data_IF_185639169768
#
_entry.id   IF_185639169768
#
_cell.length_a   1.000
_cell.length_b   1.000
_cell.length_c   1.000
_cell.angle_alpha   90.00
_cell.angle_beta   90.00
_cell.angle_gamma   90.00
#
_symmetry.space_group_name_H-M   'P 1'
#
loop_
_entity.id
_entity.type
_entity.pdbx_description
1 polymer ?
#
# COMPACT_ATOMS: atom_id res chain seq x y z
N UNK A 1 -22.97 3.79 18.61
CA UNK A 1 -21.78 4.13 17.57
C UNK A 1 -20.45 3.26 17.95
N UNK A 2 -19.82 2.44 16.73
CA UNK A 2 -18.82 1.69 17.01
C UNK A 2 -17.63 2.76 17.05
N UNK A 3 -16.46 2.66 17.96
CA UNK A 3 -15.42 3.85 18.22
C UNK A 3 -14.57 3.49 16.64
N UNK A 4 -14.22 2.14 16.65
CA UNK A 4 -13.42 1.49 15.97
C UNK A 4 -13.64 0.55 14.59
N UNK A 5 -13.65 0.59 13.67
CA UNK A 5 -14.33 0.04 12.11
C UNK A 5 -12.35 -0.65 11.85
N UNK A 6 -12.11 -1.73 11.94
CA UNK A 6 -11.34 -2.83 10.76
C UNK A 6 -11.67 -3.26 9.82
N UNK A 7 -11.11 -3.46 8.80
CA UNK A 7 -11.41 -3.68 7.75
C UNK A 7 -10.68 -4.52 6.81
N UNK A 8 -10.65 -5.80 6.98
CA UNK A 8 -9.73 -7.04 6.36
C UNK A 8 -10.32 -7.67 4.93
N UNK A 9 -10.18 -7.09 4.24
CA UNK A 9 -9.74 -7.57 2.74
C UNK A 9 -8.88 -9.44 2.75
N UNK A 10 -9.80 -10.60 2.37
CA UNK A 10 -9.85 -12.01 2.25
C UNK A 10 -10.05 -12.42 0.52
N UNK A 11 -8.84 -12.97 0.33
CA UNK A 11 -8.83 -13.40 -1.22
C UNK A 11 -8.13 -14.62 -0.94
N UNK A 12 -8.13 -15.88 -1.13
CA UNK A 12 -7.39 -17.17 -0.94
C UNK A 12 -6.48 -17.66 0.77
N UNK A 13 -7.15 -17.13 1.66
CA UNK A 13 -6.18 -16.46 2.93
C UNK A 13 -7.05 -17.61 3.90
N UNK A 14 -7.82 -18.95 3.62
CA UNK A 14 -8.02 -19.86 4.47
C UNK A 14 -7.18 -20.19 5.46
N UNK A 15 -5.67 -20.50 5.43
CA UNK A 15 -4.92 -21.09 6.06
C UNK A 15 -4.46 -20.37 7.33
N UNK A 16 -4.72 -18.58 6.90
CA UNK A 16 -4.13 -17.90 7.49
C UNK A 16 -5.37 -16.88 8.75
N UNK A 17 -6.38 -17.13 8.00
CA UNK A 17 -7.54 -15.75 8.25
C UNK A 17 -7.93 -16.51 9.92
N UNK A 18 -8.19 -17.58 10.59
CA UNK A 18 -8.39 -17.87 11.77
C UNK A 18 -6.93 -16.94 13.13
N UNK A 19 -5.79 -17.09 12.34
CA UNK A 19 -4.71 -16.05 13.52
C UNK A 19 -5.02 -14.79 12.91
N UNK A 20 -5.47 -14.68 11.60
CA UNK A 20 -5.64 -12.81 11.62
C UNK A 20 -6.31 -12.32 12.50
N UNK A 21 -7.81 -12.94 12.57
CA UNK A 21 -9.35 -12.86 13.08
C UNK A 21 -8.62 -13.11 14.91
N UNK A 22 -8.29 -14.29 15.08
CA UNK A 22 -8.13 -13.90 16.46
C UNK A 22 -6.79 -13.00 17.05
N UNK A 23 -6.29 -12.09 15.99
CA UNK A 23 -5.39 -11.13 16.56
C UNK A 23 -6.18 -10.01 16.85
N UNK A 24 -7.26 -9.45 16.14
CA UNK A 24 -8.37 -8.66 16.03
C UNK A 24 -9.37 -8.83 17.18
N UNK A 25 -9.70 -9.88 17.80
CA UNK A 25 -10.46 -9.80 18.80
C UNK A 25 -10.08 -9.23 20.24
N UNK A 26 -9.11 -8.96 20.37
CA UNK A 26 -8.49 -8.22 22.01
C UNK A 26 -8.86 -6.60 21.37
N UNK A 27 -8.84 -6.10 20.53
CA UNK A 27 -9.37 -4.85 20.29
C UNK A 27 -10.58 -4.16 21.09
N UNK A 28 -11.28 -5.02 21.46
CA UNK A 28 -12.58 -4.55 22.57
C UNK A 28 -13.62 -4.31 22.04
N UNK A 29 -14.92 -4.19 22.98
CA UNK A 29 -16.22 -4.09 22.31
C UNK A 29 -16.81 -3.28 21.58
N UNK A 30 -16.37 -2.62 21.33
CA UNK A 30 -16.43 -0.56 20.36
C UNK A 30 -15.90 -1.13 19.56
N UNK A 31 -15.33 -2.04 19.12
CA UNK A 31 -14.56 -2.50 17.22
C UNK A 31 -15.97 -2.64 17.08
N UNK A 32 -15.70 -2.70 15.34
CA UNK A 32 -16.49 -4.07 14.55
C UNK A 32 -15.43 -4.25 13.46
N UNK A 33 -15.64 -5.21 13.13
CA UNK A 33 -14.83 -5.89 12.07
C UNK A 33 -15.28 -6.15 10.90
N UNK A 34 -14.59 -5.57 9.80
CA UNK A 34 -15.61 -6.18 8.55
C UNK A 34 -14.78 -6.96 7.28
N UNK A 35 -14.95 -8.53 7.60
CA UNK A 35 -14.39 -9.07 6.72
C UNK A 35 -14.69 -8.62 5.39
N UNK A 36 -14.09 -8.74 4.15
CA UNK A 36 -14.41 -9.05 3.01
C UNK A 36 -14.03 -9.92 1.96
N UNK A 37 -14.62 -10.86 1.88
CA UNK A 37 -14.24 -12.19 1.17
C UNK A 37 -14.27 -11.16 -0.80
N UNK A 38 -13.10 -11.56 -1.07
CA UNK A 38 -12.86 -11.28 -2.48
C UNK A 38 -12.66 -12.10 -3.76
N UNK A 39 -14.38 -12.89 -3.60
CA UNK A 39 -14.49 -13.78 -4.40
C UNK A 39 -13.31 -15.07 -4.24
N UNK A 40 -13.28 -15.92 -2.90
CA UNK A 40 -12.19 -16.89 -2.72
C UNK A 40 -12.55 -18.15 -3.51
N UNK A 41 -11.71 -18.80 -3.83
CA UNK A 41 -11.89 -20.12 -4.26
C UNK A 41 -11.60 -21.24 -3.85
N UNK A 42 -11.42 -20.44 -2.47
CA UNK A 42 -10.82 -21.84 -0.99
C UNK A 42 -11.48 -21.46 -0.05
N UNK A 43 -11.44 -22.00 1.23
CA UNK A 43 -12.57 -21.70 2.50
C UNK A 43 -12.85 -20.53 3.13
N UNK A 44 -12.22 -19.64 2.70
CA UNK A 44 -12.18 -18.40 3.22
C UNK A 44 -13.39 -17.91 2.92
N UNK A 45 -14.27 -17.70 2.20
CA UNK A 45 -15.53 -17.19 2.23
C UNK A 45 -16.05 -18.40 3.38
N UNK A 46 -16.36 -18.95 3.44
CA UNK A 46 -16.93 -20.16 4.55
C UNK A 46 -16.29 -19.36 5.99
N UNK A 47 -15.34 -19.56 5.88
CA UNK A 47 -14.47 -18.66 7.08
C UNK A 47 -14.95 -17.71 7.93
N UNK A 48 -15.37 -16.58 6.68
CA UNK A 48 -15.80 -15.70 7.29
C UNK A 48 -17.09 -15.31 7.49
N UNK A 49 -18.24 -16.35 6.84
CA UNK A 49 -18.90 -16.74 7.60
C UNK A 49 -19.24 -17.25 9.09
N UNK A 50 -18.74 -17.99 9.10
CA UNK A 50 -18.60 -18.73 10.09
C UNK A 50 -18.61 -18.29 11.55
N UNK A 51 -17.07 -16.98 11.30
CA UNK A 51 -16.66 -15.96 12.22
C UNK A 51 -17.64 -14.87 12.22
N UNK A 52 -18.83 -14.10 11.38
CA UNK A 52 -19.54 -13.67 11.84
C UNK A 52 -20.66 -14.80 12.94
N UNK A 53 -20.71 -15.77 12.31
CA UNK A 53 -22.19 -16.37 13.32
C UNK A 53 -20.95 -16.63 15.27
N UNK A 54 -19.90 -16.34 14.96
CA UNK A 54 -19.13 -16.86 16.43
C UNK A 54 -19.06 -15.25 17.21
N UNK A 55 -19.09 -14.23 16.72
CA UNK A 55 -18.62 -12.84 17.32
C UNK A 55 -19.26 -11.79 16.46
N UNK A 56 -20.61 -11.38 17.39
CA UNK A 56 -21.45 -10.13 16.78
C UNK A 56 -20.82 -8.94 16.13
N UNK A 57 -19.59 -8.73 16.80
CA UNK A 57 -18.93 -7.74 16.29
C UNK A 57 -18.33 -7.82 15.01
N UNK A 58 -18.54 -9.19 14.64
CA UNK A 58 -17.55 -9.17 13.29
C UNK A 58 -18.85 -9.43 11.75
N UNK A 59 -18.57 -8.86 10.79
CA UNK A 59 -19.81 -8.81 9.67
C UNK A 59 -19.11 -9.01 8.27
N UNK A 60 -19.60 -9.82 7.56
CA UNK A 60 -18.63 -10.55 6.71
C UNK A 60 -20.01 -10.14 5.13
N UNK A 61 -19.03 -9.52 4.34
CA UNK A 61 -19.46 -9.59 2.66
C UNK A 61 -18.63 -10.17 1.67
N UNK A 62 -19.89 -10.96 0.67
CA UNK A 62 -18.89 -11.29 -0.51
C UNK A 62 -19.01 -10.39 -1.86
N UNK A 63 -18.05 -10.42 -2.67
CA UNK A 63 -17.84 -9.81 -3.77
C UNK A 63 -17.26 -10.29 -4.73
N UNK A 64 -17.67 -10.41 -6.50
CA UNK A 64 -16.87 -10.80 -7.06
C UNK A 64 -15.13 -10.45 -7.00
N UNK A 65 -14.15 -11.43 -7.31
CA UNK A 65 -12.80 -10.66 -7.04
C UNK A 65 -12.17 -9.54 -8.37
N UNK A 66 -12.07 -8.56 -6.92
CA UNK A 66 -11.25 -6.75 -7.90
C UNK A 66 -10.58 -6.22 -7.58
N UNK A 67 -9.40 -7.56 -6.43
CA UNK A 67 -8.48 -7.14 -5.75
C UNK A 67 -8.64 -6.43 -4.53
N UNK A 68 -7.71 -6.27 -3.55
CA UNK A 68 -7.53 -5.67 -2.71
C UNK A 68 -8.13 -4.37 -2.30
N UNK A 69 -7.44 -3.46 -2.95
CA UNK A 69 -7.89 -2.55 -3.17
C UNK A 69 -9.60 -2.13 -3.29
N UNK A 70 -10.24 -2.48 -3.81
CA UNK A 70 -11.61 -2.63 -4.02
C UNK A 70 -12.17 -3.04 -2.72
N UNK A 71 -11.73 -4.31 -2.24
CA UNK A 71 -12.43 -4.82 -1.00
C UNK A 71 -11.76 -3.97 0.20
N UNK A 72 -11.06 -3.21 0.29
CA UNK A 72 -10.95 -2.20 1.30
C UNK A 72 -12.17 -0.94 0.89
N UNK A 73 -11.94 -0.67 -0.51
CA UNK A 73 -13.82 0.36 -0.54
C UNK A 73 -14.36 -0.47 -0.20
N UNK A 74 -15.38 -1.71 -0.28
CA UNK A 74 -16.48 -2.10 0.20
C UNK A 74 -16.74 -2.20 1.58
N UNK A 75 -15.22 -2.09 2.58
CA UNK A 75 -15.51 -2.29 4.14
C UNK A 75 -15.23 -1.03 4.41
N UNK A 76 -14.69 -0.08 4.28
CA UNK A 76 -15.23 1.31 4.08
C UNK A 76 -16.48 2.25 4.08
N UNK A 77 -17.57 1.52 2.63
CA UNK A 77 -18.63 2.02 2.68
C UNK A 77 -19.54 1.77 3.53
N UNK A 78 -19.19 0.11 4.11
CA UNK A 78 -20.21 -0.12 5.55
C UNK A 78 -19.27 -0.04 7.09
N UNK A 79 -18.26 0.69 6.99
CA UNK A 79 -17.92 1.13 8.02
C UNK A 79 -19.03 2.28 9.27
N UNK A 80 -18.82 1.94 10.11
CA UNK A 80 -19.82 2.84 11.28
C UNK A 80 -18.42 3.72 12.57
N UNK A 81 -17.23 3.07 12.11
CA UNK A 81 -16.51 3.36 13.59
C UNK A 81 -16.00 5.08 13.08
N UNK A 82 -15.75 5.55 14.23
CA UNK A 82 -15.01 7.22 14.25
C UNK A 82 -13.45 6.76 13.75
N UNK A 83 -13.13 5.61 14.04
CA UNK A 83 -11.41 5.64 13.12
C UNK A 83 -12.04 4.43 12.35
N UNK A 84 -10.78 4.50 11.38
CA UNK A 84 -10.54 3.06 10.81
C UNK A 84 -9.08 2.59 10.54
N UNK A 85 -9.00 1.27 10.49
CA UNK A 85 -7.81 0.62 10.47
C UNK A 85 -7.99 -0.78 9.39
N UNK A 86 -7.13 -0.61 8.51
CA UNK A 86 -6.95 -1.80 7.75
C UNK A 86 -6.28 -3.04 8.24
N UNK A 87 -6.41 -4.32 8.00
CA UNK A 87 -5.82 -5.37 8.10
C UNK A 87 -5.74 -6.16 6.94
N UNK A 88 -4.45 -6.68 6.59
CA UNK A 88 -4.62 -7.81 5.41
C UNK A 88 -4.46 -9.07 5.69
N UNK A 89 -5.81 -10.03 5.81
CA UNK A 89 -6.12 -10.93 6.18
C UNK A 89 -5.17 -12.27 6.13
N UNK A 90 -4.06 -12.24 6.09
CA UNK A 90 -3.25 -12.94 5.94
C UNK A 90 -2.09 -12.71 6.90
N UNK A 91 -2.17 -11.82 7.54
CA UNK A 91 -1.21 -11.22 8.80
C UNK A 91 -2.04 -10.81 10.18
N UNK A 92 -1.28 -10.30 10.83
CA UNK A 92 -1.63 -10.49 12.36
C UNK A 92 -1.17 -9.26 13.05
N UNK A 93 -1.73 -8.90 14.40
CA UNK A 93 -1.67 -7.60 14.91
C UNK A 93 -0.99 -7.89 16.20
N UNK A 94 -0.50 -7.24 16.82
CA UNK A 94 -0.14 -7.15 18.17
C UNK A 94 -1.83 -7.15 19.18
N UNK A 95 -1.73 -7.82 20.49
CA UNK A 95 -3.40 -7.30 21.18
C UNK A 95 -3.82 -6.52 21.23
N UNK A 96 -2.42 -5.25 21.68
CA UNK A 96 -2.75 -3.87 21.92
C UNK A 96 -2.20 -2.71 20.74
N UNK A 97 -2.38 -3.23 19.69
CA UNK A 97 -2.19 -2.34 18.22
C UNK A 97 -3.64 -1.33 18.34
N UNK A 98 -4.42 -1.82 18.61
CA UNK A 98 -5.58 -0.58 18.56
C UNK A 98 -5.93 0.11 19.69
N UNK A 99 -5.52 -0.16 20.84
CA UNK A 99 -5.50 0.51 21.94
C UNK A 99 -4.37 2.01 21.66
N UNK A 100 -3.03 1.51 21.56
CA UNK A 100 -1.93 2.12 21.35
C UNK A 100 -2.16 3.28 20.18
N UNK A 101 -2.44 2.96 19.25
CA UNK A 101 -2.85 3.56 17.87
C UNK A 101 -4.01 4.64 18.29
N UNK A 102 -5.06 4.27 18.82
CA UNK A 102 -6.11 5.09 19.12
C UNK A 102 -5.17 6.03 20.33
N UNK A 103 -4.99 5.75 21.62
CA UNK A 103 -4.34 6.64 22.85
C UNK A 103 -3.58 7.95 22.04
N UNK A 104 -2.43 7.38 21.54
CA UNK A 104 -1.56 8.52 20.85
C UNK A 104 -2.55 9.44 19.98
N UNK A 105 -3.21 8.48 19.36
CA UNK A 105 -3.79 9.70 18.23
C UNK A 105 -4.89 10.69 19.15
N UNK A 106 -5.26 10.55 19.72
CA UNK A 106 -6.09 10.86 20.97
C UNK A 106 -4.86 11.92 21.50
N UNK A 107 -3.74 11.60 22.09
CA UNK A 107 -3.20 12.18 22.99
C UNK A 107 -2.37 13.58 22.08
N UNK A 108 -2.40 12.61 21.04
CA UNK A 108 -1.67 14.20 20.05
C UNK A 108 -2.72 15.03 19.04
N UNK A 109 -4.01 14.44 19.43
CA UNK A 109 -5.09 15.31 18.87
C UNK A 109 -4.69 15.39 16.82
N UNK A 110 -4.08 14.10 17.06
CA UNK A 110 -3.78 13.29 15.31
C UNK A 110 -5.26 13.36 14.44
N UNK A 111 -4.41 13.31 12.82
CA UNK A 111 -5.56 12.61 12.29
C UNK A 111 -5.41 11.50 11.58
N UNK A 112 -3.95 11.00 11.73
CA UNK A 112 -3.74 9.45 11.77
C UNK A 112 -2.48 9.41 12.99
N UNK A 113 -2.67 8.20 13.46
CA UNK A 113 -1.54 7.57 14.28
C UNK A 113 -0.91 6.24 13.67
N UNK A 114 0.02 6.01 13.45
CA UNK A 114 0.96 4.44 12.54
C UNK A 114 1.60 4.14 13.69
N UNK A 115 1.97 2.43 13.46
CA UNK A 115 2.98 2.32 14.38
C UNK A 115 4.29 1.35 13.46
N UNK A 116 5.43 0.57 13.89
CA UNK A 116 6.22 -0.24 12.98
C UNK A 116 5.83 -1.51 13.00
N UNK A 117 6.29 -2.45 12.30
CA UNK A 117 5.92 -3.89 12.08
C UNK A 117 7.26 -4.50 12.17
N UNK A 118 6.87 -5.90 11.90
CA UNK A 118 7.53 -6.83 11.74
C UNK A 118 7.52 -7.46 10.53
N UNK A 119 8.57 -7.45 9.78
CA UNK A 119 8.62 -8.08 8.44
C UNK A 119 8.97 -9.64 8.54
N UNK A 120 8.17 -10.66 8.66
CA UNK A 120 8.32 -12.36 9.08
C UNK A 120 8.37 -12.97 7.63
N UNK A 121 9.90 -13.17 7.87
CA UNK A 121 10.05 -14.17 6.64
C UNK A 121 10.37 -15.95 7.42
N UNK A 122 10.36 -16.63 6.34
CA UNK A 122 10.57 -17.99 6.69
C UNK A 122 11.75 -18.37 7.83
N UNK A 123 13.15 -17.61 7.46
CA UNK A 123 14.30 -17.81 7.99
C UNK A 123 14.30 -16.57 9.15
N UNK A 124 14.42 -15.42 9.23
CA UNK A 124 14.55 -14.26 9.78
C UNK A 124 12.86 -13.69 9.80
N UNK A 125 13.36 -12.37 10.94
CA UNK A 125 12.25 -11.43 11.10
C UNK A 125 13.29 -10.07 10.74
N UNK A 126 12.82 -9.18 10.49
CA UNK A 126 13.68 -7.64 10.07
C UNK A 126 12.30 -7.00 11.34
N UNK A 127 12.52 -6.45 11.86
CA UNK A 127 11.60 -5.12 12.65
C UNK A 127 12.29 -3.71 12.30
N UNK A 128 10.73 -3.21 11.99
CA UNK A 128 11.01 -1.50 11.78
C UNK A 128 10.16 -0.71 12.71
N UNK A 129 11.08 -0.12 13.48
CA UNK A 129 10.46 1.04 14.53
C UNK A 129 10.27 2.14 13.52
N UNK A 130 9.23 3.07 13.80
CA UNK A 130 9.34 4.69 13.91
C UNK A 130 9.66 5.28 14.68
N UNK A 131 10.48 6.52 14.77
CA UNK A 131 11.03 7.49 15.46
C UNK A 131 9.49 8.19 16.13
N UNK A 132 10.01 8.86 17.70
CA UNK A 132 9.22 9.05 18.31
C UNK A 132 8.64 10.35 17.85
N UNK A 133 8.01 10.47 17.52
CA UNK A 133 7.70 12.03 16.30
C UNK A 133 6.21 12.25 15.53
N UNK A 134 5.76 13.22 16.01
CA UNK A 134 4.85 13.82 15.18
C UNK A 134 5.38 14.35 14.24
N UNK A 135 4.41 13.95 13.14
CA UNK A 135 4.61 14.89 11.63
C UNK A 135 3.55 15.68 11.21
N UNK A 136 3.80 17.28 10.62
CA UNK A 136 3.04 18.45 10.34
C UNK A 136 3.45 18.48 8.85
N UNK A 137 1.74 18.77 8.38
CA UNK A 137 1.81 19.52 7.21
C UNK A 137 2.79 18.84 5.61
N UNK A 138 3.82 19.34 5.57
CA UNK A 138 4.93 18.39 4.35
C UNK A 138 5.83 17.76 4.80
N UNK A 139 5.76 17.64 6.34
CA UNK A 139 6.92 15.96 7.02
C UNK A 139 6.28 14.66 6.46
N UNK A 140 4.46 15.19 6.24
CA UNK A 140 3.91 14.17 6.26
C UNK A 140 4.12 13.65 4.85
N UNK A 141 3.86 14.44 3.80
CA UNK A 141 3.93 13.93 2.78
C UNK A 141 5.92 13.62 2.25
N UNK A 142 6.20 14.11 3.12
CA UNK A 142 7.67 13.60 2.77
C UNK A 142 8.17 12.17 3.33
N UNK A 143 7.90 12.26 4.99
CA UNK A 143 7.69 10.67 5.30
C UNK A 143 7.15 10.06 4.21
N UNK A 144 5.63 9.99 3.95
CA UNK A 144 5.34 9.36 2.61
C UNK A 144 5.96 8.44 1.54
N UNK A 145 7.27 9.50 1.27
CA UNK A 145 8.46 9.09 0.42
C UNK A 145 9.54 8.49 0.62
N UNK A 146 9.88 8.69 1.78
CA UNK A 146 11.41 8.57 2.55
C UNK A 146 11.64 7.76 3.72
N UNK A 147 10.53 7.91 4.51
CA UNK A 147 10.42 6.62 5.80
C UNK A 147 9.52 5.29 5.31
N UNK A 148 10.61 4.10 5.42
CA UNK A 148 9.82 2.60 5.55
C UNK A 148 8.68 2.68 6.39
N UNK A 149 8.60 2.83 7.61
CA UNK A 149 7.60 2.94 8.59
C UNK A 149 6.36 3.79 8.58
N UNK A 150 6.63 4.25 7.48
CA UNK A 150 5.18 5.23 6.88
C UNK A 150 4.92 5.19 5.24
N UNK A 151 6.13 4.42 5.00
CA UNK A 151 5.70 4.55 3.30
C UNK A 151 4.60 3.32 3.01
N UNK A 152 3.77 3.81 2.38
CA UNK A 152 2.42 3.42 1.11
C UNK A 152 2.00 2.90 2.06
N UNK A 153 2.39 1.73 3.28
CA UNK A 153 1.15 0.65 3.60
C UNK A 153 -0.03 1.80 4.38
N UNK A 154 -1.44 0.75 4.30
CA UNK A 154 -2.20 1.36 4.84
C UNK A 154 -2.90 0.46 6.59
N UNK A 155 -2.13 -0.45 6.17
CA UNK A 155 -2.39 -1.78 7.61
C UNK A 155 -1.51 -0.96 8.78
N UNK A 156 -0.65 -0.36 8.79
CA UNK A 156 0.02 -0.03 9.95
C UNK A 156 -0.92 1.45 10.68
N UNK A 157 -1.87 2.10 9.87
CA UNK A 157 -2.00 3.20 10.17
C UNK A 157 -3.59 3.49 10.85
N UNK A 158 -3.75 3.97 11.76
CA UNK A 158 -5.27 3.96 12.13
C UNK A 158 -5.57 5.89 12.15
N UNK A 159 -6.96 6.06 11.03
CA UNK A 159 -7.25 6.86 10.30
C UNK A 159 -8.60 7.72 11.06
N UNK A 160 -8.34 9.13 11.53
CA UNK A 160 -9.77 9.68 11.79
C UNK A 160 -10.57 9.55 10.66
N UNK A 161 -12.05 9.19 10.78
CA UNK A 161 -12.61 8.86 9.41
C UNK A 161 -12.80 10.28 8.33
N UNK A 162 -12.79 11.22 9.22
CA UNK A 162 -13.19 12.62 8.24
C UNK A 162 -12.17 13.14 7.71
N UNK A 163 -10.66 12.65 7.54
CA UNK A 163 -9.81 12.65 6.70
C UNK A 163 -9.68 11.52 5.70
N UNK A 164 -10.51 10.68 5.75
CA UNK A 164 -10.91 9.55 4.29
C UNK A 164 -11.98 10.16 3.80
N UNK A 165 -12.71 11.41 3.53
CA UNK A 165 -13.76 11.83 3.14
C UNK A 165 -13.33 13.12 2.01
N UNK A 166 -13.84 13.24 1.06
CA UNK A 166 -14.05 13.75 -0.01
C UNK A 166 -14.46 14.78 0.22
N UNK A 167 -14.17 16.33 -0.42
CA UNK A 167 -14.77 17.93 -0.28
C UNK A 167 -16.89 17.49 -0.19
N UNK A 168 -17.24 16.23 -0.58
CA UNK A 168 -18.40 16.00 -0.80
C UNK A 168 -18.83 15.00 0.05
N UNK A 169 -17.95 14.82 1.19
CA UNK A 169 -18.53 13.94 2.12
C UNK A 169 -18.71 12.53 2.10
N UNK A 170 -17.97 11.88 0.76
CA UNK A 170 -17.97 10.79 0.32
C UNK A 170 -16.44 10.07 0.61
N UNK A 171 -16.53 8.89 1.28
CA UNK A 171 -14.56 8.00 1.26
C UNK A 171 -14.15 8.32 0.10
N UNK A 172 -13.14 8.90 -0.11
CA UNK A 172 -11.72 8.89 -1.10
C UNK A 172 -11.34 7.23 -1.68
N UNK A 173 -11.53 6.70 -2.29
CA UNK A 173 -11.69 5.50 -2.72
C UNK A 173 -10.14 4.78 -3.45
N UNK A 174 -9.81 3.76 -3.17
CA UNK A 174 -9.13 2.71 -3.85
C UNK A 174 -9.08 2.66 -5.04
N UNK A 175 -8.04 3.01 -6.25
CA UNK A 175 -8.68 2.71 -7.80
C UNK A 175 -8.80 1.42 -8.58
N UNK A 176 -9.92 1.65 -8.85
CA UNK A 176 -10.48 0.01 -9.83
C UNK A 176 -9.10 -0.16 -10.71
N UNK A 177 -8.06 0.75 -11.26
CA UNK A 177 -7.63 0.11 -12.18
C UNK A 177 -6.04 -0.02 -12.08
N UNK A 178 -5.57 0.29 -10.61
CA UNK A 178 -3.95 -0.01 -10.35
C UNK A 178 -4.31 -1.27 -9.27
N UNK A 179 -3.27 -2.07 -9.86
CA UNK A 179 -3.78 -3.73 -8.91
C UNK A 179 -2.60 -3.80 -7.90
N UNK A 180 -1.39 -2.74 -8.24
CA UNK A 180 -0.02 -2.41 -7.59
C UNK A 180 0.14 -1.27 -7.46
N UNK A 181 0.50 -1.14 -6.66
CA UNK A 181 0.99 0.49 -5.52
C UNK A 181 -0.65 1.44 -5.53
N UNK A 182 -1.67 0.32 -5.46
CA UNK A 182 -2.91 0.86 -5.21
C UNK A 182 -2.87 2.09 -3.73
N UNK A 183 -2.23 1.09 -2.66
CA UNK A 183 -2.27 1.49 -1.20
C UNK A 183 -1.53 3.19 -1.38
N UNK A 184 -0.49 3.42 -1.70
CA UNK A 184 0.44 4.35 -1.91
C UNK A 184 -0.09 5.20 -2.84
N UNK A 185 -1.03 5.36 -3.94
CA UNK A 185 -1.51 6.14 -4.06
C UNK A 185 -3.10 6.62 -3.83
N UNK A 186 -3.69 6.19 -3.03
CA UNK A 186 -4.71 6.25 -1.97
C UNK A 186 -4.15 7.05 -0.90
N UNK A 187 -3.03 6.60 -0.40
CA UNK A 187 -2.70 7.26 0.94
C UNK A 187 -2.16 9.15 0.49
N UNK A 188 -1.27 8.67 -0.62
CA UNK A 188 -1.70 10.74 -1.18
C UNK A 188 -2.73 11.40 -1.39
N UNK A 189 -3.70 10.45 -1.62
CA UNK A 189 -5.19 11.23 -2.09
C UNK A 189 -5.09 11.84 -0.63
N UNK A 190 -5.33 10.61 0.80
CA UNK A 190 -5.85 10.95 1.86
C UNK A 190 -4.78 12.04 2.67
N UNK A 191 -3.71 11.89 2.41
CA UNK A 191 -2.74 12.65 2.73
C UNK A 191 -2.79 14.42 2.91
N UNK A 192 -3.50 14.57 1.72
CA UNK A 192 -3.89 16.66 1.65
C UNK A 192 -4.85 16.85 2.66
N UNK A 193 -5.96 16.05 3.20
CA UNK A 193 -6.65 16.08 4.39
C UNK A 193 -6.09 16.44 5.62
N UNK A 194 -5.02 15.44 5.80
CA UNK A 194 -3.92 15.15 7.18
C UNK A 194 -3.10 16.67 7.42
N UNK A 195 -3.41 17.00 8.65
CA UNK A 195 -2.66 17.83 9.38
C UNK A 195 -1.40 17.82 10.16
N UNK A 196 -1.65 16.42 11.26
CA UNK A 196 -0.48 16.06 11.66
C UNK A 196 -0.99 14.55 11.65
N UNK A 197 0.22 13.64 12.25
CA UNK A 197 0.22 12.27 12.24
C UNK A 197 1.29 11.86 13.25
N UNK A 198 1.08 11.07 13.96
CA UNK A 198 1.64 10.69 15.38
C UNK A 198 2.23 9.44 15.42
N UNK A 199 3.78 8.97 15.88
CA UNK A 199 3.89 7.68 15.57
C UNK A 199 4.45 6.81 17.09
N UNK A 200 3.50 5.89 16.98
CA UNK A 200 3.84 5.05 18.03
C UNK A 200 5.12 4.15 17.84
N UNK A 201 6.37 4.39 18.56
CA UNK A 201 7.77 3.62 18.29
C UNK A 201 7.54 2.09 19.01
N UNK A 202 6.61 1.45 18.27
CA UNK A 202 6.73 0.08 18.48
C UNK A 202 6.22 -0.86 17.51
N UNK A 203 6.63 -2.04 16.98
CA UNK A 203 6.41 -3.02 16.08
C UNK A 203 4.96 -3.44 16.29
N UNK A 204 4.12 -2.77 16.49
CA UNK A 204 2.81 -3.64 16.85
C UNK A 204 1.91 -4.10 15.39
N UNK A 205 2.51 -4.28 14.15
CA UNK A 205 1.59 -5.37 12.96
C UNK A 205 2.85 -6.15 12.27
N UNK A 206 2.62 -7.44 12.27
CA UNK A 206 3.15 -8.59 11.67
C UNK A 206 2.84 -8.95 10.28
N UNK A 207 3.31 -8.31 9.64
CA UNK A 207 4.04 -8.82 8.17
C UNK A 207 4.26 -9.82 7.73
N UNK A 208 3.28 -10.97 7.28
CA UNK A 208 3.95 -12.63 7.24
C UNK A 208 4.05 -12.90 5.74
N UNK A 209 5.25 -13.06 5.53
CA UNK A 209 6.25 -13.44 3.96
C UNK A 209 5.33 -14.71 3.77
N UNK A 210 4.81 -14.93 2.38
CA UNK A 210 4.25 -16.30 2.00
C UNK A 210 5.24 -16.25 0.56
N UNK A 211 5.62 -17.67 0.18
CA UNK A 211 5.81 -17.47 -1.04
C UNK A 211 5.08 -17.23 -2.42
N UNK A 212 3.82 -16.93 -1.84
CA UNK A 212 2.46 -17.17 -2.97
C UNK A 212 2.33 -15.38 -2.92
N UNK A 213 2.84 -14.67 -1.97
CA UNK A 213 2.47 -13.00 -2.16
C UNK A 213 2.59 -12.50 -3.10
N UNK A 214 1.72 -11.57 -3.52
CA UNK A 214 1.77 -10.33 -4.10
C UNK A 214 2.96 -9.51 -4.52
N UNK A 215 3.56 -9.65 -3.46
CA UNK A 215 5.10 -8.72 -3.31
C UNK A 215 6.11 -9.66 -2.25
N UNK A 216 6.20 -10.77 -3.06
CA UNK A 216 7.68 -11.39 -2.74
C UNK A 216 8.92 -10.89 -3.51
N UNK A 217 9.44 -10.86 -2.12
CA UNK A 217 11.07 -10.50 -2.11
C UNK A 217 11.50 -9.28 -2.84
N UNK A 218 10.88 -8.09 -2.47
CA UNK A 218 11.16 -6.87 -3.15
C UNK A 218 10.06 -6.82 -4.17
N UNK A 219 9.12 -6.42 -4.63
CA UNK A 219 8.68 -5.92 -5.51
C UNK A 219 8.57 -7.13 -7.21
N UNK A 220 8.45 -7.94 -6.88
CA UNK A 220 8.38 -9.46 -7.96
C UNK A 220 7.28 -8.87 -8.67
N UNK A 221 6.83 -8.02 -9.67
CA UNK A 221 5.69 -7.77 -10.49
C UNK A 221 5.44 -9.18 -11.25
N UNK A 222 4.35 -9.50 -11.39
CA UNK A 222 4.54 -11.00 -12.09
C UNK A 222 3.70 -10.88 -13.56
N UNK A 223 2.81 -10.02 -13.49
CA UNK A 223 2.02 -9.72 -14.76
C UNK A 223 2.65 -8.20 -15.61
N UNK A 224 2.51 -8.42 -16.77
CA UNK A 224 2.73 -7.54 -17.71
C UNK A 224 1.59 -6.35 -17.15
N UNK A 225 0.65 -5.93 -16.94
CA UNK A 225 -0.22 -5.39 -16.41
C UNK A 225 -0.03 -4.89 -15.14
N UNK A 226 0.79 -5.51 -14.33
CA UNK A 226 1.06 -5.17 -13.01
C UNK A 226 2.39 -4.19 -13.26
N UNK A 227 3.05 -3.99 -13.97
CA UNK A 227 4.21 -3.16 -14.38
C UNK A 227 3.64 -2.13 -14.85
N UNK A 228 2.59 -1.77 -15.76
CA UNK A 228 1.99 -1.19 -16.48
C UNK A 228 1.14 0.00 -15.45
N UNK A 229 0.31 -0.91 -13.83
CA UNK A 229 -0.52 -0.03 -12.96
C UNK A 229 0.65 -0.10 -11.99
N UNK A 230 1.54 0.09 -11.71
CA UNK A 230 2.76 -0.13 -10.74
C UNK A 230 3.35 1.91 -11.08
N UNK A 231 3.48 1.94 -12.53
CA UNK A 231 4.01 2.89 -13.06
C UNK A 231 2.48 3.70 -12.85
N UNK A 232 2.11 3.71 -13.31
CA UNK A 232 0.76 4.45 -13.71
C UNK A 232 0.64 5.04 -11.82
N UNK A 233 0.57 4.34 -10.72
CA UNK A 233 0.49 4.40 -9.13
C UNK A 233 1.80 5.51 -8.86
N UNK A 234 2.90 5.57 -9.17
CA UNK A 234 3.75 6.29 -8.66
C UNK A 234 3.60 7.30 -9.64
N UNK A 235 3.28 7.40 -10.87
CA UNK A 235 3.13 8.81 -11.87
C UNK A 235 1.91 10.15 -11.42
N UNK A 236 0.91 8.93 -10.74
CA UNK A 236 -0.28 9.64 -9.89
C UNK A 236 -0.04 10.48 -8.66
N UNK A 237 0.49 8.93 -8.02
CA UNK A 237 1.20 9.72 -6.83
C UNK A 237 2.49 11.31 -7.07
N UNK A 238 2.67 11.12 -7.80
CA UNK A 238 3.98 12.02 -8.02
C UNK A 238 3.44 13.46 -8.23
N UNK A 239 2.20 13.46 -8.95
CA UNK A 239 0.95 14.43 -9.01
C UNK A 239 0.42 15.06 -8.30
N UNK A 240 0.31 13.93 -7.40
CA UNK A 240 -0.44 14.41 -6.39
C UNK A 240 -0.73 14.95 -5.25
N UNK A 241 1.23 15.10 -5.09
CA UNK A 241 2.52 15.66 -4.04
C UNK A 241 2.44 17.29 -4.74
N UNK A 242 1.93 18.32 -3.93
CA UNK A 242 2.03 19.30 -4.14
C UNK A 242 3.69 20.52 -3.45
N UNK A 243 3.99 19.47 -2.13
CA UNK A 243 5.44 20.14 -1.95
C UNK A 243 6.82 19.52 -3.15
N UNK A 244 7.03 20.59 -4.24
CA UNK A 244 8.33 20.78 -5.08
C UNK A 244 9.19 19.29 -4.52
N UNK A 245 10.13 19.69 -3.22
CA UNK A 245 10.95 18.63 -2.50
C UNK A 245 10.54 17.31 -3.18
N UNK A 246 9.35 17.04 -1.92
CA UNK A 246 9.15 15.55 -2.03
C UNK A 246 8.33 15.28 -3.29
N UNK A 247 7.78 16.24 -4.07
CA UNK A 247 7.35 15.31 -5.43
C UNK A 247 8.70 15.22 -6.27
N UNK A 248 9.77 15.59 -6.64
CA UNK A 248 11.12 15.47 -6.73
C UNK A 248 11.41 14.00 -6.70
N UNK A 249 11.81 13.55 -5.47
CA UNK A 249 11.79 12.46 -4.76
C UNK A 249 10.92 11.54 -5.30
N UNK A 250 10.19 11.48 -5.21
CA UNK A 250 8.50 10.43 -5.65
C UNK A 250 9.11 10.28 -7.35
N UNK A 251 9.37 11.30 -7.97
CA UNK A 251 9.77 11.32 -9.57
C UNK A 251 11.03 10.57 -9.57
N UNK A 252 12.11 10.34 -8.76
CA UNK A 252 13.23 9.82 -8.63
C UNK A 252 12.68 8.07 -8.56
N UNK A 253 11.53 7.89 -7.88
CA UNK A 253 11.35 6.72 -7.19
C UNK A 253 10.95 6.10 -8.77
N UNK A 254 10.04 7.01 -9.28
CA UNK A 254 8.92 6.29 -10.33
C UNK A 254 10.02 6.20 -11.90
N UNK A 255 10.84 7.06 -11.81
CA UNK A 255 12.43 6.43 -12.47
C UNK A 255 12.94 5.75 -12.28
N UNK A 256 13.05 5.27 -11.22
CA UNK A 256 13.93 3.88 -11.14
C UNK A 256 13.41 3.01 -11.16
N UNK A 257 11.38 2.81 -11.13
CA UNK A 257 10.50 2.24 -10.75
C UNK A 257 10.38 1.54 -12.39
N UNK A 258 10.22 2.73 -13.57
CA UNK A 258 10.24 2.71 -15.04
C UNK A 258 11.59 2.27 -16.03
N UNK A 259 12.90 2.17 -14.98
CA UNK A 259 13.75 1.50 -15.66
C UNK A 259 13.73 0.31 -14.79
N UNK A 260 13.59 -0.22 -14.10
CA UNK A 260 13.36 -1.41 -13.45
C UNK A 260 12.54 -2.46 -14.25
N UNK A 261 11.40 -1.97 -14.31
CA UNK A 261 10.59 -2.86 -15.38
C UNK A 261 10.97 -2.63 -16.88
N UNK A 262 11.76 -1.76 -17.46
CA UNK A 262 12.28 -2.22 -18.62
C UNK A 262 13.38 -3.02 -18.92
N UNK A 263 14.24 -2.87 -17.72
CA UNK A 263 15.42 -4.06 -17.92
C UNK A 263 14.83 -6.14 -17.71
N UNK A 264 13.47 -5.62 -16.46
CA UNK A 264 12.73 -7.03 -16.27
C UNK A 264 12.18 -7.38 -17.75
N UNK A 265 11.13 -6.85 -18.35
CA UNK A 265 10.52 -6.86 -19.83
C UNK A 265 11.82 -7.22 -20.92
N UNK A 266 12.88 -6.63 -21.00
CA UNK A 266 13.77 -7.28 -21.66
C UNK A 266 14.58 -8.57 -21.34
N UNK A 267 14.72 -8.65 -20.34
CA UNK A 267 15.26 -10.06 -19.81
C UNK A 267 14.00 -11.86 -19.86
N UNK A 268 13.04 -10.91 -19.58
CA UNK A 268 11.92 -11.61 -20.10
C UNK A 268 11.52 -12.08 -21.36
N UNK A 269 11.96 -11.37 -22.58
CA UNK A 269 12.19 -11.26 -23.93
C UNK A 269 10.43 -11.06 -24.43
N UNK A 270 10.40 -9.55 -23.80
CA UNK A 270 8.78 -9.39 -23.65
C UNK A 270 8.33 -8.14 -24.26
N UNK A 271 8.33 -7.66 -26.03
CA UNK A 271 8.45 -7.13 -26.99
C UNK A 271 7.60 -5.90 -26.63
N UNK A 272 6.11 -6.41 -26.59
CA UNK A 272 5.31 -5.85 -26.68
C UNK A 272 5.34 -5.06 -25.31
N UNK A 273 5.82 -5.25 -24.01
CA UNK A 273 5.62 -4.86 -22.53
C UNK A 273 6.95 -3.93 -22.93
N UNK A 274 7.83 -4.48 -23.32
CA UNK A 274 9.19 -3.25 -23.98
C UNK A 274 8.06 -1.65 -24.82
N UNK A 275 7.55 -2.47 -25.86
CA UNK A 275 7.30 -0.82 -26.60
C UNK A 275 6.17 -0.22 -25.27
N UNK A 276 4.76 -0.92 -24.97
CA UNK A 276 4.22 -0.02 -24.37
C UNK A 276 4.90 0.41 -23.24
N UNK A 277 5.72 -0.07 -22.19
CA UNK A 277 6.76 0.97 -21.47
C UNK A 277 7.62 2.01 -21.98
N UNK A 278 8.00 1.35 -23.33
CA UNK A 278 8.58 2.89 -23.52
C UNK A 278 8.02 4.09 -24.36
N UNK A 279 6.53 3.70 -24.28
CA UNK A 279 5.51 4.18 -24.90
C UNK A 279 5.02 5.33 -23.66
N UNK A 280 4.96 5.01 -22.99
CA UNK A 280 4.41 5.35 -20.97
C UNK A 280 5.73 6.50 -21.00
N UNK A 281 7.06 6.05 -20.59
CA UNK A 281 8.09 6.82 -20.36
C UNK A 281 8.00 7.88 -21.20
N UNK A 282 8.08 7.72 -22.57
CA UNK A 282 8.12 9.29 -23.27
C UNK A 282 6.70 10.04 -23.45
N UNK A 283 5.94 9.43 -22.83
CA UNK A 283 4.81 10.12 -22.80
C UNK A 283 4.69 11.47 -21.11
N UNK A 284 5.48 10.82 -20.46
CA UNK A 284 5.92 10.93 -19.01
C UNK A 284 7.00 11.95 -19.02
N UNK A 285 7.67 11.88 -20.32
CA UNK A 285 9.06 12.44 -20.14
C UNK A 285 8.77 14.55 -19.45
N UNK A 286 7.58 14.31 -19.70
CA UNK A 286 7.16 16.53 -19.41
C UNK A 286 7.02 16.54 -17.82
N UNK A 287 7.14 15.23 -17.49
CA UNK A 287 7.09 15.40 -15.90
C UNK A 287 8.58 15.78 -15.45
N UNK A 288 9.60 15.57 -15.84
CA UNK A 288 10.60 15.12 -15.18
C UNK A 288 11.47 16.60 -15.19
N UNK A 289 11.31 17.25 -15.85
CA UNK A 289 11.99 18.79 -16.12
C UNK A 289 13.39 18.64 -17.16
N UNK A 290 14.38 19.52 -16.88
CA UNK A 290 15.53 19.34 -17.78
C UNK A 290 16.20 18.24 -17.10
N UNK A 291 16.76 17.30 -17.84
CA UNK A 291 17.10 15.98 -17.54
C UNK A 291 18.55 15.92 -16.42
N UNK A 292 18.40 15.72 -15.44
CA UNK A 292 19.91 15.23 -14.65
C UNK A 292 20.11 13.62 -15.26
N UNK A 293 21.16 13.93 -14.38
CA UNK A 293 22.06 12.08 -15.03
C UNK A 293 21.07 11.06 -14.57
N UNK A 294 19.88 10.80 -14.09
CA UNK A 294 18.93 10.03 -14.15
C UNK A 294 18.09 9.86 -14.91
N UNK A 295 17.53 10.60 -15.53
CA UNK A 295 16.69 11.04 -16.97
C UNK A 295 17.49 10.26 -18.61
N UNK A 296 18.84 10.74 -18.32
CA UNK A 296 19.56 10.42 -18.85
C UNK A 296 19.86 8.70 -19.40
N UNK A 297 20.08 8.28 -18.36
CA UNK A 297 20.71 7.22 -17.99
C UNK A 297 18.92 6.25 -18.36
N UNK A 298 17.70 6.72 -18.08
CA UNK A 298 16.80 5.86 -18.48
C UNK A 298 16.25 6.23 -20.22
N UNK A 299 16.84 7.01 -20.65
CA UNK A 299 16.51 7.72 -21.88
C UNK A 299 17.23 6.19 -22.76
N UNK A 300 18.77 6.64 -22.02
CA UNK A 300 19.76 5.60 -22.89
C UNK A 300 19.23 4.05 -22.45
N UNK A 301 18.68 3.73 -21.47
CA UNK A 301 18.41 2.16 -20.86
C UNK A 301 17.09 1.90 -22.20
N UNK A 302 15.73 2.80 -22.57
CA UNK A 302 14.36 2.83 -23.44
C UNK A 302 14.95 2.82 -24.61
N UNK A 303 16.32 3.35 -25.56
CA UNK A 303 17.04 3.42 -26.38
C UNK A 303 17.68 1.94 -26.90
N UNK A 304 18.56 1.66 -26.44
CA UNK A 304 19.20 0.09 -26.40
C UNK A 304 18.39 -0.90 -25.94
N UNK A 305 16.84 -1.27 -25.00
CA UNK A 305 16.41 -1.93 -25.19
C UNK A 305 15.21 -1.79 -26.79
N UNK A 306 15.09 -0.89 -27.52
CA UNK A 306 14.16 -0.79 -28.49
C UNK A 306 15.67 -1.39 -29.82
N UNK A 307 16.97 -0.77 -29.64
CA UNK A 307 17.54 -1.34 -30.77
C UNK A 307 17.82 -3.24 -30.33
N UNK A 308 17.70 -3.94 -29.30
CA UNK A 308 17.95 -5.49 -28.91
C UNK A 308 19.45 -5.03 -28.47
N UNK A 309 20.01 -4.59 -27.44
CA UNK A 309 20.99 -3.91 -27.21
C UNK A 309 21.64 -4.95 -26.46
N UNK A 310 22.37 -5.72 -26.40
CA UNK A 310 23.07 -6.98 -25.55
C UNK A 310 22.43 -6.69 -23.76
N UNK A 311 21.67 -7.51 -23.68
CA UNK A 311 21.59 -7.07 -22.04
C UNK A 311 22.59 -6.73 -21.01
N UNK A 312 24.09 -7.20 -21.12
CA UNK A 312 25.51 -6.62 -20.69
C UNK A 312 25.45 -5.01 -20.56
N UNK A 313 24.98 -4.66 -21.63
CA UNK A 313 25.23 -3.30 -21.95
C UNK A 313 24.50 -2.60 -21.46
N UNK A 314 22.94 -3.20 -21.12
CA UNK A 314 22.28 -2.41 -20.52
C UNK A 314 22.08 -2.33 -19.07
N UNK A 315 22.58 -3.37 -18.74
CA UNK A 315 22.91 -3.77 -17.01
C UNK A 315 24.29 -2.84 -16.53
N UNK A 316 25.29 -2.50 -17.47
CA UNK A 316 26.66 -1.56 -17.29
C UNK A 316 25.95 -0.38 -16.89
N UNK A 317 24.83 0.37 -17.56
CA UNK A 317 24.68 1.50 -17.23
C UNK A 317 23.89 1.58 -15.55
N UNK A 318 23.44 0.27 -14.98
CA UNK A 318 23.03 0.43 -13.49
C UNK A 318 23.84 0.70 -12.80
N UNK A 319 25.76 0.23 -13.42
CA UNK A 319 26.38 0.58 -12.01
C UNK A 319 27.47 1.74 -12.50
N UNK A 320 26.65 2.94 -13.42
CA UNK A 320 27.30 3.95 -13.68
C UNK A 320 26.13 4.81 -12.93
#
# INVERSE_FOLDING_TARGET
MKLLTITVPCYNSQDYMRRCIDSLLPGGEDVEIILVDDGSSDGSGTACDDWMLRDSRIRCIHQKNAGAGMARNAGLRLSSGEYILFVDGDDEIAPDLCEKLLSELLKERADISYCGFLNVFRDKTVEIIPDDKVLKGREISFALVTEISFFTAVWNKLFRREVLLDSEGRFIEFSSDISVGEDGLWLSKVLKNVEKAAAVPQALYYWKRRENSATQGGAVIRTDDAYLTVLKAYREMTLEIDDKPTAKIMCKKYLGTCRACMIQAYREKKPELKKALAERIRADKRLYGRADLFTLKLDLCVLLAEVNAPLGVIERIQGM
#
